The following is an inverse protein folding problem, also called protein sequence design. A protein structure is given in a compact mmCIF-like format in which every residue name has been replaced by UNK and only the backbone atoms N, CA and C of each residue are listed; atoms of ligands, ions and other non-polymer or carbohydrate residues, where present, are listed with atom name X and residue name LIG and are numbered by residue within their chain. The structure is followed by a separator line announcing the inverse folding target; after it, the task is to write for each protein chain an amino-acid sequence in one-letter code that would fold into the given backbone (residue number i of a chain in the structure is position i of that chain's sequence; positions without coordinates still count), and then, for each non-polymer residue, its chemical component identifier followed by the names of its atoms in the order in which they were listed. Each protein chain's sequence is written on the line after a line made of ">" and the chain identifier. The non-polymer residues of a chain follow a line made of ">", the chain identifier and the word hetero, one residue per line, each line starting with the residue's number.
data_IF_785409238386
#
_entry.id   IF_785409238386
#
_cell.length_a   1.000
_cell.length_b   1.000
_cell.length_c   1.000
_cell.angle_alpha   90.00
_cell.angle_beta   90.00
_cell.angle_gamma   90.00
#
_symmetry.space_group_name_H-M   'P 1'
#
loop_
_entity.id
_entity.type
_entity.pdbx_description
1 polymer ?
#
# COMPACT_ATOMS: atom_id res chain seq x y z
N UNK A 1 -14.94 9.95 4.53
CA UNK A 1 -13.72 8.56 4.45
C UNK A 1 -13.66 8.06 3.10
N UNK A 2 -12.53 8.91 2.52
CA UNK A 2 -12.22 7.73 0.93
C UNK A 2 -11.42 6.30 1.07
N UNK A 3 -11.84 5.33 -0.04
CA UNK A 3 -11.00 4.50 0.33
C UNK A 3 -9.64 4.76 -1.05
N UNK A 4 -9.29 4.17 -0.80
CA UNK A 4 -7.69 4.33 -1.68
C UNK A 4 -7.60 3.23 -2.08
N UNK A 5 -7.49 2.60 -3.78
CA UNK A 5 -7.24 1.04 -4.22
C UNK A 5 -5.13 1.56 -4.21
N UNK A 6 -5.09 0.15 -3.74
CA UNK A 6 -3.62 -0.02 -4.22
C UNK A 6 -2.68 0.55 -5.38
N UNK A 7 -3.50 0.86 -6.37
CA UNK A 7 -2.99 1.45 -7.88
C UNK A 7 -2.90 2.99 -7.52
N UNK A 8 -3.82 3.35 -6.91
CA UNK A 8 -4.10 5.34 -6.66
C UNK A 8 -2.69 5.73 -5.38
N UNK A 9 -2.52 4.30 -4.18
CA UNK A 9 -1.54 4.64 -3.65
C UNK A 9 0.06 4.57 -4.19
N UNK A 10 -0.25 3.32 -5.06
CA UNK A 10 1.17 3.46 -5.90
C UNK A 10 1.89 4.68 -6.48
N UNK A 11 0.48 5.30 -7.10
CA UNK A 11 0.52 6.47 -8.08
C UNK A 11 1.17 7.61 -6.56
N UNK A 12 0.52 8.10 -5.97
CA UNK A 12 0.64 9.09 -4.93
C UNK A 12 2.43 8.51 -4.36
N UNK A 13 2.60 7.41 -3.98
CA UNK A 13 4.21 7.37 -4.05
C UNK A 13 4.79 7.44 -4.99
N UNK A 14 4.82 6.91 -5.80
CA UNK A 14 5.64 7.28 -6.79
C UNK A 14 5.68 9.15 -7.07
N UNK A 15 4.69 9.95 -7.30
CA UNK A 15 4.63 11.12 -7.67
C UNK A 15 5.23 12.02 -6.40
N UNK A 16 5.73 11.05 -4.83
CA UNK A 16 6.25 11.82 -3.88
C UNK A 16 7.37 11.49 -3.76
N UNK A 17 7.97 10.87 -4.36
CA UNK A 17 9.66 9.82 -4.18
C UNK A 17 9.38 9.05 -3.70
N UNK A 18 8.56 8.61 -3.45
CA UNK A 18 8.66 6.80 -2.79
C UNK A 18 8.33 5.45 -3.91
N UNK A 19 8.74 4.47 -3.78
CA UNK A 19 8.63 3.27 -4.68
C UNK A 19 7.67 2.54 -3.10
N UNK A 20 6.91 1.67 -4.02
CA UNK A 20 5.92 0.94 -3.12
C UNK A 20 7.17 -0.42 -3.06
N UNK A 21 7.61 -0.65 -1.74
CA UNK A 21 8.25 -2.24 -1.69
C UNK A 21 6.85 -3.15 -1.13
N UNK A 22 5.62 -3.14 -0.73
CA UNK A 22 5.10 -4.11 -0.15
C UNK A 22 4.29 -3.43 0.51
N UNK A 23 2.95 -4.72 0.37
CA UNK A 23 1.00 -4.32 0.59
C UNK A 23 0.44 -5.15 1.22
N UNK A 24 0.36 -5.29 2.53
CA UNK A 24 -0.05 -6.15 3.59
C UNK A 24 -1.53 -6.01 3.62
N UNK A 25 -2.36 -7.42 4.51
CA UNK A 25 -3.29 -7.13 5.02
C UNK A 25 -3.05 -6.33 7.17
N UNK A 26 -3.61 -5.51 7.69
CA UNK A 26 -3.36 -5.12 8.50
C UNK A 26 -3.22 -6.51 9.95
N UNK A 27 -2.38 -6.63 10.79
CA UNK A 27 -2.45 -7.27 11.54
C UNK A 27 -1.97 -9.10 10.98
N UNK A 28 -1.65 -9.07 10.35
CA UNK A 28 -0.96 -10.51 9.57
C UNK A 28 0.69 -9.99 8.92
N UNK A 29 1.09 -11.41 9.32
CA UNK A 29 2.65 -11.87 9.07
C UNK A 29 3.17 -11.09 7.09
N UNK A 30 2.32 -12.03 6.51
CA UNK A 30 2.35 -11.80 5.03
C UNK A 30 1.11 -12.16 4.03
N UNK A 31 -0.39 -11.86 4.43
CA UNK A 31 -1.00 -12.05 3.65
C UNK A 31 -1.18 -10.70 2.64
N UNK A 32 -1.29 -10.87 1.65
CA UNK A 32 -1.43 -9.79 0.62
C UNK A 32 -3.12 -9.34 0.30
N UNK A 33 -2.72 -8.24 -0.19
CA UNK A 33 -4.48 -7.40 0.30
C UNK A 33 -5.21 -7.77 -1.22
N UNK A 34 -6.31 -8.03 -0.87
CA UNK A 34 -7.72 -8.56 -2.06
C UNK A 34 -8.48 -7.61 -1.43
N UNK A 35 -9.69 -8.13 -2.43
CA UNK A 35 -10.79 -7.53 -2.29
C UNK A 35 -11.93 -7.71 -1.23
N UNK A 36 -11.09 -8.15 -0.08
CA UNK A 36 -11.94 -8.97 0.96
C UNK A 36 -11.46 -8.47 2.09
N UNK A 37 -9.59 -7.73 1.88
CA UNK A 37 -8.80 -7.16 2.71
C UNK A 37 -9.76 -5.85 3.52
N UNK A 38 -9.83 -5.60 4.86
CA UNK A 38 -10.57 -4.82 5.36
C UNK A 38 -9.54 -3.24 5.37
N UNK A 39 -8.43 -3.84 5.84
CA UNK A 39 -7.34 -2.73 6.58
C UNK A 39 -5.94 -2.90 5.70
N UNK A 40 -5.52 -2.37 4.95
CA UNK A 40 -4.00 -2.71 5.01
C UNK A 40 -3.02 -1.34 5.10
N UNK A 41 -1.53 -2.56 5.72
CA UNK A 41 -0.25 -1.47 5.67
C UNK A 41 0.18 -1.62 4.07
N UNK A 42 0.78 -0.20 3.91
CA UNK A 42 1.74 0.24 2.69
C UNK A 42 3.06 0.51 2.77
N UNK A 43 4.31 -0.31 2.74
CA UNK A 43 5.35 -0.04 2.97
C UNK A 43 6.03 0.38 1.74
N UNK A 44 6.31 1.62 1.63
CA UNK A 44 7.48 2.48 1.16
C UNK A 44 8.81 2.53 1.55
N UNK A 45 9.76 2.80 0.24
CA UNK A 45 10.84 3.38 0.28
C UNK A 45 11.20 4.48 -0.16
N UNK A 46 12.00 5.31 0.07
CA UNK A 46 12.14 6.69 -0.05
C UNK A 46 13.08 6.57 -1.46
N UNK A 47 12.95 6.80 -2.55
CA UNK A 47 13.39 6.37 -4.01
C UNK A 47 14.69 8.44 -3.66
N UNK A 48 16.07 7.20 -3.82
CA UNK A 48 16.91 8.70 -3.64
C UNK A 48 17.18 9.33 -4.87
#
# INVERSE_FOLDING_TARGET
>A
MRYLFLPEIRMYLKVSGFELVDAIEWLTDDKPLGLNSWNGVVIARKSL
#
